data_IF_885506707910
#
_entry.id   IF_885506707910
#
_cell.length_a   1.000
_cell.length_b   1.000
_cell.length_c   1.000
_cell.angle_alpha   90.00
_cell.angle_beta   90.00
_cell.angle_gamma   90.00
#
_symmetry.space_group_name_H-M   'P 1'
#
loop_
_entity.id
_entity.type
_entity.pdbx_description
1 polymer ?
#
# COMPACT_ATOMS: atom_id res chain seq x y z
N UNK A 1 26.51 -7.37 15.53
CA UNK A 1 25.78 -6.50 14.65
C UNK A 1 25.37 -5.05 15.11
N UNK A 2 25.81 -4.21 14.78
CA UNK A 2 25.08 -2.88 15.41
C UNK A 2 23.42 -2.96 15.12
N UNK A 3 22.75 -1.95 16.09
CA UNK A 3 21.84 -2.14 16.64
C UNK A 3 21.14 -0.81 14.93
N UNK A 4 20.73 -2.03 14.25
CA UNK A 4 19.79 -1.07 12.87
C UNK A 4 18.72 -0.43 13.24
N UNK A 5 19.25 1.02 13.44
CA UNK A 5 17.75 1.72 13.74
C UNK A 5 16.69 1.48 12.97
N UNK A 6 15.25 1.27 13.83
CA UNK A 6 13.99 0.81 13.35
C UNK A 6 12.77 1.68 13.74
N UNK A 7 12.23 1.62 13.27
CA UNK A 7 10.62 1.79 13.71
C UNK A 7 9.79 0.62 13.54
N UNK A 8 8.19 0.89 14.37
CA UNK A 8 6.88 0.41 14.51
C UNK A 8 6.17 0.74 13.16
N UNK A 9 5.64 -0.55 12.71
CA UNK A 9 4.57 -0.31 11.55
C UNK A 9 3.97 -1.01 11.75
N UNK A 10 2.64 -0.67 12.09
CA UNK A 10 1.12 -1.27 11.97
C UNK A 10 0.74 -0.88 10.53
N UNK A 11 -0.01 -2.21 10.49
CA UNK A 11 -0.85 -2.34 8.91
C UNK A 11 -2.36 -2.63 9.07
N UNK A 12 -3.15 -1.38 9.09
CA UNK A 12 -4.74 -2.36 9.76
C UNK A 12 -5.41 -2.09 8.15
N UNK A 13 -5.18 -2.42 7.11
CA UNK A 13 -5.84 -2.47 6.02
C UNK A 13 -7.65 -2.31 6.33
N UNK A 14 -8.60 -1.34 5.76
CA UNK A 14 -9.75 -1.31 5.40
C UNK A 14 -10.34 -2.74 5.27
N UNK A 15 -11.62 -2.47 5.22
CA UNK A 15 -12.49 -3.36 4.49
C UNK A 15 -12.96 -3.64 3.19
N UNK A 16 -11.37 -4.06 2.69
CA UNK A 16 -11.27 -4.21 0.95
C UNK A 16 -12.01 -5.93 0.47
N UNK A 17 -11.97 -5.38 -0.67
CA UNK A 17 -13.18 -6.41 -1.33
C UNK A 17 -11.67 -7.08 -2.43
N UNK A 18 -11.70 -8.46 -2.42
CA UNK A 18 -11.18 -9.11 -3.30
C UNK A 18 -9.53 -8.93 -2.30
N UNK A 19 -8.51 -9.68 -2.86
CA UNK A 19 -7.01 -9.74 -3.31
C UNK A 19 -6.32 -8.11 -2.69
N UNK A 20 -5.89 -7.83 -1.59
CA UNK A 20 -4.80 -6.90 -1.14
C UNK A 20 -3.87 -7.27 -0.62
N UNK A 21 -2.36 -6.41 -0.62
CA UNK A 21 -1.33 -6.99 0.21
C UNK A 21 -0.52 -5.30 0.07
N UNK A 22 0.30 -5.51 1.19
CA UNK A 22 1.15 -4.62 1.53
C UNK A 22 3.08 -5.78 1.49
N UNK A 23 3.79 -5.01 0.64
CA UNK A 23 5.09 -5.28 0.76
C UNK A 23 5.75 -4.29 1.00
N UNK A 24 7.03 -4.48 1.24
CA UNK A 24 8.06 -3.99 1.56
C UNK A 24 9.60 -4.09 0.25
N UNK A 25 9.92 -2.73 0.20
CA UNK A 25 10.94 -2.99 -0.93
C UNK A 25 12.24 -2.16 -0.02
N UNK A 26 13.51 -3.18 0.07
CA UNK A 26 14.60 -2.99 0.22
C UNK A 26 15.37 -2.99 -0.90
N UNK A 27 16.22 -1.64 -1.01
CA UNK A 27 17.01 -1.73 -2.01
C UNK A 27 17.98 -2.05 -1.47
N UNK A 28 19.14 -3.04 -2.28
CA UNK A 28 20.61 -3.57 -1.72
C UNK A 28 21.38 -2.18 -3.07
N UNK A 29 22.67 -2.96 -2.38
CA UNK A 29 23.49 -1.63 -3.28
C UNK A 29 23.53 -1.77 -4.91
N UNK A 30 23.37 -2.49 -5.06
CA UNK A 30 23.31 -2.37 -6.46
C UNK A 30 22.20 -2.38 -7.09
N UNK A 31 20.66 -1.69 -6.34
CA UNK A 31 19.83 -1.12 -6.97
C UNK A 31 18.60 -2.57 -7.00
N UNK A 32 19.03 -3.36 -6.71
CA UNK A 32 17.31 -4.67 -6.95
C UNK A 32 16.54 -4.26 -5.95
N UNK A 33 15.54 -4.27 -6.05
CA UNK A 33 13.98 -4.12 -5.04
C UNK A 33 13.54 -5.32 -4.84
N UNK A 34 13.74 -6.16 -4.08
CA UNK A 34 12.85 -7.63 -3.05
C UNK A 34 11.92 -6.52 -2.36
N UNK A 35 10.68 -7.40 -2.71
CA UNK A 35 9.44 -6.88 -1.89
C UNK A 35 9.04 -8.21 -1.21
N UNK A 36 9.83 -8.28 -0.23
CA UNK A 36 8.93 -9.56 0.36
C UNK A 36 7.36 -8.52 0.99
N UNK A 37 6.65 -9.73 0.77
CA UNK A 37 5.22 -9.29 1.49
C UNK A 37 5.15 -9.81 2.75
N UNK A 38 4.62 -8.29 3.33
CA UNK A 38 4.82 -7.96 4.63
C UNK A 38 3.10 -8.43 5.22
N UNK A 39 2.28 -8.28 4.50
CA UNK A 39 0.72 -8.32 4.48
C UNK A 39 0.08 -8.84 3.15
N UNK A 40 -0.93 -10.00 3.52
CA UNK A 40 -1.80 -9.97 2.22
C UNK A 40 -3.07 -10.45 2.95
N UNK A 41 -4.37 -9.92 2.86
CA UNK A 41 -5.41 -10.45 2.47
C UNK A 41 -6.09 -10.71 1.26
N UNK A 42 -6.16 -12.23 0.87
CA UNK A 42 -6.52 -13.03 -0.32
C UNK A 42 -6.22 -14.30 0.05
N UNK A 43 -7.05 -15.20 0.28
CA UNK A 43 -7.63 -16.28 -0.70
C UNK A 43 -9.14 -16.55 -0.33
N UNK A 44 -9.54 -17.00 -1.32
CA UNK A 44 -10.78 -18.12 -1.23
C UNK A 44 -11.86 -17.07 -1.48
N UNK A 45 -12.37 -17.53 -2.91
CA UNK A 45 -13.26 -17.35 -4.24
C UNK A 45 -14.87 -16.83 -3.16
N UNK A 46 -15.16 -17.00 -1.97
CA UNK A 46 -16.43 -17.06 -1.55
C UNK A 46 -16.59 -16.91 0.02
N UNK A 47 -15.21 -16.01 0.43
CA UNK A 47 -15.83 -15.52 1.84
C UNK A 47 -16.49 -14.25 2.22
N UNK A 48 -17.17 -14.14 2.93
CA UNK A 48 -17.66 -12.66 4.00
C UNK A 48 -16.55 -11.33 4.06
N UNK A 49 -16.61 -10.32 3.69
CA UNK A 49 -15.58 -9.47 4.13
C UNK A 49 -15.21 -9.59 6.01
N UNK A 50 -13.84 -10.00 6.06
CA UNK A 50 -13.25 -9.82 6.93
C UNK A 50 -12.27 -9.09 7.45
N UNK A 51 -12.89 -7.44 8.02
CA UNK A 51 -11.81 -6.95 8.46
C UNK A 51 -10.48 -7.54 8.59
N UNK A 52 -9.07 -7.77 7.96
CA UNK A 52 -8.26 -8.54 8.50
C UNK A 52 -7.21 -7.85 9.57
N UNK A 53 -7.04 -8.94 10.27
CA UNK A 53 -6.26 -8.60 11.62
C UNK A 53 -5.26 -7.61 11.62
N UNK A 54 -5.12 -6.40 12.27
CA UNK A 54 -4.02 -5.52 12.42
C UNK A 54 -2.38 -6.14 12.41
N UNK A 55 -1.18 -6.25 11.81
CA UNK A 55 -0.26 -6.74 12.05
C UNK A 55 0.82 -5.67 12.19
N UNK A 56 1.58 -6.02 13.10
CA UNK A 56 2.61 -5.06 13.56
C UNK A 56 3.96 -5.75 13.59
N UNK A 57 5.02 -4.83 12.90
CA UNK A 57 6.24 -5.10 12.48
C UNK A 57 7.57 -4.36 12.88
N UNK A 58 8.46 -4.28 12.97
CA UNK A 58 9.96 -3.28 12.96
C UNK A 58 10.28 -3.49 11.44
N UNK A 59 10.44 -2.22 11.11
CA UNK A 59 10.98 -1.97 9.99
C UNK A 59 12.18 -1.21 10.01
N UNK A 60 13.27 -0.87 9.09
CA UNK A 60 14.12 0.00 9.44
C UNK A 60 13.76 1.48 9.49
N UNK A 61 14.84 2.23 9.92
CA UNK A 61 14.70 3.18 9.84
C UNK A 61 16.20 4.26 9.75
N UNK A 62 15.72 5.71 9.72
CA UNK A 62 17.13 6.45 9.04
C UNK A 62 17.65 6.57 7.69
N UNK A 63 16.87 5.69 7.03
CA UNK A 63 16.64 5.33 5.55
C UNK A 63 15.15 5.38 4.65
N UNK A 64 15.73 5.87 3.39
CA UNK A 64 14.22 6.09 2.56
C UNK A 64 14.29 4.41 2.50
N UNK A 65 12.33 4.12 3.02
CA UNK A 65 12.12 2.56 2.82
C UNK A 65 10.83 3.22 1.10
N UNK A 66 10.53 1.82 0.83
CA UNK A 66 9.59 1.54 0.14
C UNK A 66 8.75 0.77 0.28
N UNK A 67 7.36 1.53 0.38
CA UNK A 67 6.09 0.46 0.91
C UNK A 67 5.06 0.21 -0.90
N UNK A 68 4.36 -0.82 -1.04
CA UNK A 68 4.48 -1.35 -2.59
C UNK A 68 2.80 -1.69 -1.73
N UNK A 69 1.16 -1.10 -2.06
CA UNK A 69 -0.03 -1.44 -1.65
C UNK A 69 -0.31 -2.05 -3.20
N UNK A 70 -0.64 -3.32 -3.19
CA UNK A 70 -1.76 -3.78 -4.48
C UNK A 70 -2.95 -3.81 -3.66
N UNK A 71 -4.17 -3.76 -4.38
CA UNK A 71 -5.47 -3.89 -4.32
C UNK A 71 -6.19 -4.16 -5.51
N UNK A 72 -7.16 -5.67 -5.63
CA UNK A 72 -7.81 -5.82 -6.72
C UNK A 72 -9.45 -4.74 -6.14
N UNK A 73 -9.77 -4.49 -7.43
CA UNK A 73 -11.62 -3.45 -7.27
C UNK A 73 -12.29 -4.08 -7.97
N UNK A 74 -13.52 -4.62 -7.33
CA UNK A 74 -14.26 -5.62 -7.87
C UNK A 74 -14.34 -7.48 -8.04
N UNK A 75 -15.27 -8.37 -8.63
CA UNK A 75 -15.15 -9.13 -8.13
C UNK A 75 -15.51 -10.26 -9.13
N UNK A 76 -15.44 -9.40 -10.64
CA UNK A 76 -15.49 -10.37 -11.95
C UNK A 76 -14.50 -10.06 -12.52
N UNK A 77 -14.85 -10.30 -14.15
CA UNK A 77 -14.00 -10.60 -15.25
C UNK A 77 -13.51 -9.10 -15.73
N UNK A 78 -14.13 -8.03 -15.11
CA UNK A 78 -13.85 -6.78 -15.38
C UNK A 78 -13.21 -5.89 -13.88
N UNK A 79 -12.78 -6.97 -13.06
CA UNK A 79 -11.91 -6.68 -12.02
C UNK A 79 -10.67 -5.72 -12.48
N UNK A 80 -10.64 -4.47 -11.92
CA UNK A 80 -9.17 -3.85 -11.92
C UNK A 80 -8.39 -4.12 -11.32
N UNK A 81 -7.46 -3.83 -11.06
CA UNK A 81 -6.05 -3.78 -10.00
C UNK A 81 -5.25 -2.55 -9.72
N UNK A 82 -5.20 -1.84 -8.87
CA UNK A 82 -3.75 -0.53 -8.67
C UNK A 82 -3.11 -1.34 -7.92
N UNK A 83 -1.98 -0.59 -7.93
CA UNK A 83 -0.74 -0.41 -7.23
C UNK A 83 -0.52 0.47 -7.25
N UNK A 84 -0.27 0.81 -5.53
CA UNK A 84 0.42 1.88 -4.77
C UNK A 84 2.05 2.00 -4.30
N UNK A 85 2.62 2.86 -4.99
CA UNK A 85 4.06 2.61 -4.01
C UNK A 85 4.52 3.91 -3.65
N UNK A 86 4.49 3.91 -2.24
CA UNK A 86 5.07 4.89 -1.23
C UNK A 86 6.36 4.80 -0.82
N UNK A 87 7.14 6.01 -1.39
CA UNK A 87 7.89 6.53 -0.57
C UNK A 87 7.88 7.49 0.70
N UNK A 88 9.11 6.74 1.79
CA UNK A 88 9.34 7.37 3.48
C UNK A 88 10.34 7.56 4.00
N UNK A 89 10.99 8.42 4.75
CA UNK A 89 12.17 7.60 5.46
C UNK A 89 11.68 7.41 6.82
N UNK A 90 11.27 6.39 7.88
CA UNK A 90 11.05 5.90 8.67
C UNK A 90 11.93 6.76 10.14
N UNK A 91 11.33 7.57 10.71
CA UNK A 91 12.20 8.07 11.74
C UNK A 91 12.84 6.59 12.56
N UNK A 92 13.77 6.99 13.37
CA UNK A 92 14.27 6.04 14.64
C UNK A 92 12.83 5.80 15.85
N UNK A 93 12.92 4.87 16.21
CA UNK A 93 11.71 4.49 17.21
C UNK A 93 10.29 5.09 17.44
N UNK A 94 10.06 5.75 16.01
CA UNK A 94 8.35 6.18 15.50
C UNK A 94 7.91 5.58 14.98
N UNK A 95 6.36 5.33 15.77
CA UNK A 95 5.26 4.60 14.90
C UNK A 95 4.69 4.96 14.27
N UNK A 96 4.26 4.03 13.00
CA UNK A 96 3.52 4.24 12.21
C UNK A 96 2.25 3.22 11.71
N UNK A 97 1.29 3.90 11.17
CA UNK A 97 0.30 3.29 11.02
C UNK A 97 -0.25 3.50 9.03
N UNK A 98 -0.25 2.11 8.60
CA UNK A 98 -0.84 1.66 7.10
C UNK A 98 -2.23 1.61 7.31
N UNK A 99 -2.93 2.39 6.50
CA UNK A 99 -4.52 2.42 7.21
C UNK A 99 -4.84 2.13 5.11
N UNK A 100 -5.98 2.21 4.42
CA UNK A 100 -6.36 2.24 3.37
C UNK A 100 -7.95 2.72 3.10
N UNK A 101 -8.54 3.29 2.54
CA UNK A 101 -9.71 3.65 2.54
C UNK A 101 -10.49 3.26 1.03
N UNK A 102 -11.93 3.46 0.91
CA UNK A 102 -12.44 3.44 0.03
C UNK A 102 -12.90 4.79 -0.44
N UNK A 103 -12.64 5.46 -1.48
CA UNK A 103 -12.95 6.33 -2.29
C UNK A 103 -13.60 5.90 -3.48
N UNK A 104 -14.61 7.22 -4.23
CA UNK A 104 -15.46 6.66 -5.01
C UNK A 104 -14.76 8.59 -5.64
N UNK A 105 -14.86 8.29 -7.13
CA UNK A 105 -14.30 9.55 -8.43
C UNK A 105 -15.03 10.02 -8.97
N UNK A 106 -16.49 10.83 -8.87
CA UNK A 106 -17.15 10.85 -10.10
C UNK A 106 -17.02 11.53 -10.80
N UNK A 107 -16.68 11.10 -12.54
CA UNK A 107 -16.35 11.45 -13.70
C UNK A 107 -17.68 11.81 -14.88
N UNK A 108 -17.92 12.81 -15.61
CA UNK A 108 -18.95 12.81 -15.92
C UNK A 108 -18.62 12.81 -17.69
N UNK A 109 -19.00 11.43 -18.16
CA UNK A 109 -18.71 11.68 -19.84
C UNK A 109 -20.17 11.67 -20.93
N UNK A 110 -19.37 12.83 -21.99
CA UNK A 110 -20.42 13.31 -22.35
C UNK A 110 -20.39 12.05 -23.84
N UNK A 111 -21.64 11.30 -23.93
CA UNK A 111 -21.45 10.49 -25.51
C UNK A 111 -22.12 10.94 -26.20
N UNK A 112 -21.53 11.20 -27.59
CA UNK A 112 -22.67 11.64 -28.43
C UNK A 112 -24.09 11.08 -28.34
N UNK A 113 -24.47 10.10 -28.32
CA UNK A 113 -25.80 9.10 -28.58
C UNK A 113 -26.12 9.22 -27.28
N UNK A 114 -26.14 9.37 -25.88
CA UNK A 114 -26.87 9.45 -25.01
C UNK A 114 -26.84 10.17 -23.86
N UNK A 115 -26.50 11.55 -24.36
CA UNK A 115 -26.36 12.27 -23.46
C UNK A 115 -25.25 12.67 -22.20
N UNK A 116 -24.81 13.53 -21.39
CA UNK A 116 -23.92 13.11 -20.60
C UNK A 116 -24.33 11.63 -19.10
N UNK A 117 -23.17 11.26 -19.12
CA UNK A 117 -23.59 9.56 -18.41
C UNK A 117 -22.25 10.00 -16.96
N UNK A 118 -23.06 10.28 -15.78
CA UNK A 118 -22.31 10.71 -14.58
C UNK A 118 -21.72 8.92 -14.06
N UNK A 119 -20.43 9.03 -13.99
CA UNK A 119 -19.93 7.51 -13.70
C UNK A 119 -19.07 7.74 -12.26
N UNK A 120 -19.37 6.70 -11.46
CA UNK A 120 -18.87 6.48 -10.05
C UNK A 120 -17.25 5.24 -10.33
N UNK A 121 -16.51 5.92 -9.70
CA UNK A 121 -15.28 5.11 -9.86
C UNK A 121 -14.43 4.84 -8.73
N UNK A 122 -14.53 3.36 -8.09
CA UNK A 122 -13.66 3.53 -6.64
C UNK A 122 -12.25 3.50 -6.88
N UNK A 123 -11.09 4.48 -5.88
CA UNK A 123 -10.01 4.73 -6.01
C UNK A 123 -9.20 4.04 -5.05
N UNK A 124 -8.33 3.71 -5.33
CA UNK A 124 -7.31 2.69 -4.30
C UNK A 124 -6.93 3.66 -3.42
N UNK A 125 -7.27 4.29 -2.20
CA UNK A 125 -6.37 5.04 -1.54
C UNK A 125 -5.77 4.20 -0.47
N UNK A 126 -4.62 4.56 0.20
CA UNK A 126 -3.99 4.20 1.32
C UNK A 126 -2.72 5.27 1.60
N UNK A 127 -2.63 5.09 2.96
CA UNK A 127 -2.49 6.23 3.72
C UNK A 127 -1.31 5.61 4.70
N UNK A 128 -0.02 6.81 5.21
CA UNK A 128 1.25 6.30 6.31
C UNK A 128 0.92 7.40 6.95
N UNK A 129 0.05 7.10 8.45
CA UNK A 129 0.34 7.90 9.50
C UNK A 129 1.19 7.46 10.42
N UNK A 130 2.27 8.60 10.74
CA UNK A 130 3.13 8.61 11.77
C UNK A 130 1.88 9.60 13.35
N UNK A 131 2.05 8.02 14.34
CA UNK A 131 1.69 8.17 15.57
C UNK A 131 2.69 9.51 16.46
N UNK A 132 1.92 10.75 16.35
CA UNK A 132 2.43 11.52 16.95
C UNK A 132 2.05 11.36 18.79
N UNK A 133 3.37 11.72 19.53
CA UNK A 133 2.22 11.47 20.95
C UNK A 133 1.66 12.35 21.63
N UNK A 134 1.63 14.07 20.99
CA UNK A 134 1.00 15.33 21.05
C UNK A 134 -0.39 15.48 20.66
N UNK A 135 -0.17 15.29 18.72
CA UNK A 135 -1.41 15.67 17.91
C UNK A 135 -1.80 14.03 17.56
N UNK A 136 -1.74 13.47 17.98
CA UNK A 136 -1.95 11.97 17.59
C UNK A 136 -1.92 11.80 16.01
N UNK A 137 -2.39 11.03 14.99
CA UNK A 137 -1.98 10.23 13.67
C UNK A 137 -2.25 11.41 13.03
N UNK A 138 -0.60 11.97 12.37
CA UNK A 138 -0.16 12.82 11.65
C UNK A 138 -0.39 12.11 9.59
N UNK A 139 -0.45 12.89 8.97
CA UNK A 139 -0.36 12.34 7.74
C UNK A 139 1.21 12.49 7.35
N UNK A 140 2.08 11.01 6.84
CA UNK A 140 3.25 11.56 6.62
C UNK A 140 3.73 12.25 5.04
N UNK A 141 4.41 12.97 4.84
CA UNK A 141 4.24 13.43 3.29
C UNK A 141 4.92 12.22 2.81
N UNK A 142 3.93 11.71 1.51
CA UNK A 142 4.52 10.80 0.87
C UNK A 142 5.04 11.09 -0.71
N UNK A 143 6.22 10.68 -0.82
CA UNK A 143 6.19 10.77 -2.29
C UNK A 143 5.73 9.75 -3.14
N UNK A 144 4.52 9.92 -3.90
CA UNK A 144 4.58 8.69 -4.98
C UNK A 144 5.55 8.31 -5.45
N UNK A 145 5.73 7.40 -5.69
CA UNK A 145 6.99 7.03 -7.37
C UNK A 145 6.13 6.20 -7.92
N UNK A 146 6.44 7.08 -9.17
CA UNK A 146 6.07 6.19 -10.78
C UNK A 146 7.36 5.16 -10.42
N UNK A 147 6.35 3.89 -10.28
CA UNK A 147 7.46 2.66 -9.69
C UNK A 147 7.72 1.83 -11.77
N UNK A 148 8.60 2.69 -12.53
CA UNK A 148 8.79 1.88 -13.53
C UNK A 148 9.06 0.22 -13.18
N UNK A 149 9.35 -0.96 -13.82
CA UNK A 149 9.50 -2.12 -13.57
C UNK A 149 10.82 -2.27 -13.69
N UNK A 150 11.49 -2.04 -12.30
CA UNK A 150 12.91 -2.12 -11.90
C UNK A 150 12.28 -3.73 -10.71
N UNK A 151 11.82 -4.54 -12.24
CA UNK A 151 12.20 -6.33 -11.94
C UNK A 151 10.66 -6.74 -10.48
N UNK A 152 10.20 -7.03 -10.89
CA UNK A 152 9.19 -7.71 -9.93
C UNK A 152 9.03 -9.11 -10.19
N UNK A 153 8.74 -9.60 -8.69
CA UNK A 153 8.10 -10.56 -8.32
C UNK A 153 9.46 -12.49 -8.58
N UNK A 154 10.81 -11.89 -8.87
CA UNK A 154 11.76 -12.89 -8.61
C UNK A 154 12.17 -13.53 -7.64
N UNK A 155 12.58 -14.33 -6.78
CA UNK A 155 13.44 -14.38 -5.65
C UNK A 155 14.74 -14.49 -6.47
N UNK A 156 15.98 -13.91 -5.70
CA UNK A 156 17.28 -13.79 -6.07
C UNK A 156 17.88 -12.84 -6.64
N UNK A 157 17.97 -11.71 -5.60
CA UNK A 157 18.86 -10.49 -6.16
C UNK A 157 19.92 -11.46 -5.47
N UNK A 158 21.09 -10.95 -6.33
CA UNK A 158 22.47 -11.95 -5.50
C UNK A 158 23.20 -12.00 -4.00
N UNK A 159 23.17 -13.24 -3.14
CA UNK A 159 23.56 -13.18 -1.93
C UNK A 159 24.82 -12.27 -2.00
#
# INVERSE_FOLDING_TARGET
MPDQASATLTIALGNEYGESSLSYGRADEDGCLEFPTLYASGNVRDLQQTRPAPKTLKIPAGSPQLLRYYRQIGRNASARACTINLRFEPKKDAHYLVTSDKRYETGKSKSWWSGEKTTSTEVCMVYVLELDETEGLKPVPIKQVGVNPTRFGVPGCPK
#
